data_IF_379060740684
#
_entry.id   IF_379060740684
#
_cell.length_a   1.000
_cell.length_b   1.000
_cell.length_c   1.000
_cell.angle_alpha   90.00
_cell.angle_beta   90.00
_cell.angle_gamma   90.00
#
_symmetry.space_group_name_H-M   'P 1'
#
loop_
_entity.id
_entity.type
_entity.pdbx_description
1 polymer ?
#
# COMPACT_ATOMS: atom_id res chain seq x y z
N UNK A 1 12.93 -5.02 9.55
CA UNK A 1 12.23 -6.26 9.00
C UNK A 1 10.81 -5.93 7.74
N UNK A 2 10.51 -7.22 7.13
CA UNK A 2 9.60 -6.78 6.43
C UNK A 2 8.03 -7.12 6.87
N UNK A 3 7.27 -5.95 6.75
CA UNK A 3 5.48 -5.87 6.77
C UNK A 3 4.92 -5.72 5.35
N UNK A 4 4.06 -6.88 5.39
CA UNK A 4 3.42 -6.60 4.93
C UNK A 4 1.74 -5.92 4.81
N UNK A 5 1.27 -4.78 4.09
CA UNK A 5 -0.06 -3.86 4.16
C UNK A 5 -1.11 -4.11 3.26
N UNK A 6 -1.89 -5.00 3.64
CA UNK A 6 -2.83 -5.14 2.59
C UNK A 6 -4.15 -4.38 2.75
N UNK A 7 -4.91 -3.06 1.77
CA UNK A 7 -5.76 -2.07 1.86
C UNK A 7 -7.02 -2.67 1.37
N UNK A 8 -8.09 -2.83 1.43
CA UNK A 8 -9.58 -2.60 0.51
C UNK A 8 -10.07 -1.33 0.99
N UNK A 9 -10.44 -0.91 -0.11
CA UNK A 9 -11.02 0.42 -0.48
C UNK A 9 -12.43 -0.13 -0.37
N UNK A 10 -12.80 1.46 0.41
CA UNK A 10 -14.73 0.75 0.55
C UNK A 10 -15.51 0.88 -0.33
N UNK A 11 -16.01 -0.20 -0.90
CA UNK A 11 -17.14 -0.01 -2.34
C UNK A 11 -17.77 1.08 -2.12
N UNK A 12 -17.81 1.99 -3.47
CA UNK A 12 -18.27 2.94 -4.00
C UNK A 12 -17.66 3.77 -5.07
N UNK A 13 -17.64 5.06 -4.56
CA UNK A 13 -17.28 5.69 -5.79
C UNK A 13 -15.88 6.39 -5.15
N UNK A 14 -14.91 5.85 -6.66
CA UNK A 14 -13.55 6.46 -6.61
C UNK A 14 -13.07 7.89 -6.07
N UNK A 15 -14.09 8.60 -5.99
CA UNK A 15 -13.55 9.98 -5.73
C UNK A 15 -12.63 10.52 -4.83
N UNK A 16 -13.59 9.53 -3.27
CA UNK A 16 -12.32 9.71 -2.21
C UNK A 16 -10.82 9.69 -2.56
N UNK A 17 -10.44 8.64 -3.19
CA UNK A 17 -9.58 8.06 -3.59
C UNK A 17 -8.72 9.08 -4.61
N UNK A 18 -9.36 9.62 -5.76
CA UNK A 18 -8.66 10.22 -6.89
C UNK A 18 -8.70 12.06 -5.89
N UNK A 19 -9.09 12.30 -4.91
CA UNK A 19 -9.34 13.74 -4.41
C UNK A 19 -7.99 13.79 -3.86
N UNK A 20 -7.55 12.51 -3.41
CA UNK A 20 -5.93 12.38 -2.38
C UNK A 20 -4.49 11.37 -3.06
N UNK A 21 -5.24 11.13 -3.92
CA UNK A 21 -4.18 10.25 -4.77
C UNK A 21 -2.67 11.54 -4.92
N UNK A 22 -2.85 12.52 -5.30
CA UNK A 22 -1.88 13.24 -5.56
C UNK A 22 -0.89 13.60 -3.74
N UNK A 23 -1.49 13.66 -2.92
CA UNK A 23 -0.92 14.27 -1.45
C UNK A 23 -0.36 12.38 -1.25
N UNK A 24 -1.21 11.62 -1.38
CA UNK A 24 -0.98 9.93 -1.17
C UNK A 24 0.83 9.48 -1.81
N UNK A 25 0.81 9.64 -3.13
CA UNK A 25 2.13 9.74 -4.09
C UNK A 25 2.90 11.11 -3.14
N UNK A 26 2.60 11.98 -2.61
CA UNK A 26 3.26 12.79 -2.27
C UNK A 26 4.07 12.23 -1.05
N UNK A 27 3.33 11.58 0.04
CA UNK A 27 3.56 11.26 0.88
C UNK A 27 4.61 9.59 0.82
N UNK A 28 3.99 8.90 -0.25
CA UNK A 28 5.01 7.50 -0.62
C UNK A 28 6.18 8.15 -0.73
N UNK A 29 6.82 9.07 -1.42
CA UNK A 29 8.22 9.83 -1.96
C UNK A 29 8.59 9.76 -0.49
N UNK A 30 8.06 10.49 0.66
CA UNK A 30 9.17 10.39 1.68
C UNK A 30 9.52 9.97 2.77
N UNK A 31 8.92 8.36 2.16
CA UNK A 31 8.76 6.90 3.26
C UNK A 31 9.57 6.05 1.87
N UNK A 32 9.97 6.60 0.74
CA UNK A 32 10.44 5.72 -0.48
C UNK A 32 11.99 5.04 0.50
N UNK A 33 12.59 5.29 1.17
CA UNK A 33 13.93 4.49 1.98
C UNK A 33 13.08 2.85 2.70
N UNK A 34 11.57 3.29 3.21
CA UNK A 34 10.95 1.96 3.86
C UNK A 34 10.51 1.37 2.54
N UNK A 35 10.16 1.84 1.26
CA UNK A 35 9.72 0.87 0.59
C UNK A 35 10.07 -0.10 -0.45
N UNK A 36 9.83 -1.08 -0.31
CA UNK A 36 10.38 -2.67 -1.02
C UNK A 36 9.37 -2.86 -2.19
N UNK A 37 8.17 -2.70 -2.10
CA UNK A 37 7.10 -2.70 -3.24
C UNK A 37 5.72 -2.00 -2.82
N UNK A 38 5.08 -1.60 -3.79
CA UNK A 38 3.80 -0.89 -3.95
C UNK A 38 2.56 -0.66 -4.47
N UNK A 39 1.75 -0.94 -4.59
CA UNK A 39 1.30 -0.58 -5.67
C UNK A 39 -0.39 -0.70 -5.61
N UNK A 40 -1.41 -0.38 -6.24
CA UNK A 40 -2.95 -0.50 -6.01
C UNK A 40 -3.13 -1.70 -6.77
N UNK A 41 -4.14 -2.21 -5.78
CA UNK A 41 -4.64 -3.61 -6.67
C UNK A 41 -6.10 -3.41 -7.06
N UNK A 42 -5.71 -3.94 -8.03
CA UNK A 42 -6.73 -3.81 -9.04
C UNK A 42 -7.93 -4.95 -9.07
N UNK A 43 -9.26 -4.79 -9.79
CA UNK A 43 -10.05 -6.18 -9.61
C UNK A 43 -9.32 -7.19 -11.04
N UNK A 44 -9.73 -8.03 -11.62
CA UNK A 44 -9.42 -9.19 -12.47
C UNK A 44 -9.54 -8.34 -13.46
N UNK A 45 -10.20 -7.69 -13.96
CA UNK A 45 -10.39 -6.51 -15.51
C UNK A 45 -9.06 -5.85 -15.67
N UNK A 46 -8.34 -5.64 -14.65
CA UNK A 46 -6.91 -4.97 -15.03
C UNK A 46 -7.25 -3.07 -14.94
N UNK A 47 -7.62 -3.08 -14.43
CA UNK A 47 -8.50 -1.13 -14.56
C UNK A 47 -8.82 -0.95 -13.36
N UNK A 48 -9.99 -1.83 -12.88
CA UNK A 48 -10.29 -1.20 -11.78
C UNK A 48 -9.49 -1.72 -9.87
N UNK A 49 -9.80 -0.01 -9.70
CA UNK A 49 -8.70 -0.11 -8.67
C UNK A 49 -9.46 -0.38 -7.28
N UNK A 50 -8.77 -1.32 -6.28
CA UNK A 50 -10.05 -2.26 -5.36
C UNK A 50 -9.57 -2.00 -3.50
N UNK A 51 -8.03 -1.43 -4.05
CA UNK A 51 -7.42 -1.29 -2.86
C UNK A 51 -5.63 -0.82 -3.20
N UNK A 52 -4.53 -0.90 -1.88
CA UNK A 52 -3.13 -0.73 -1.75
C UNK A 52 -2.96 -2.27 -1.03
N UNK A 53 -1.74 -2.38 -2.06
CA UNK A 53 -0.39 -2.95 -1.09
C UNK A 53 0.73 -2.79 -0.86
N UNK A 54 1.09 -2.64 -0.01
CA UNK A 54 2.60 -2.20 0.33
C UNK A 54 3.25 -3.59 1.30
N UNK A 55 4.73 -3.32 0.57
CA UNK A 55 6.25 -4.59 1.10
C UNK A 55 6.72 -3.01 1.58
N UNK A 56 6.77 -3.47 3.49
CA UNK A 56 7.95 -2.05 4.03
C UNK A 56 8.88 -2.30 4.53
N UNK A 57 9.73 -2.05 4.57
CA UNK A 57 10.81 -1.96 5.52
C UNK A 57 10.88 -1.94 6.92
N UNK A 58 10.35 -2.09 8.16
CA UNK A 58 10.15 -1.05 9.71
C UNK A 58 10.83 -2.35 10.45
N UNK A 59 11.03 -1.79 11.96
CA UNK A 59 11.96 -2.38 12.67
C UNK A 59 10.63 -3.28 13.90
N UNK A 60 9.73 -2.61 13.62
CA UNK A 60 8.74 -2.67 14.81
C UNK A 60 7.18 -3.32 13.84
N UNK A 61 6.12 -3.14 14.55
CA UNK A 61 4.51 -3.42 13.94
C UNK A 61 4.16 -2.05 13.83
N UNK A 62 4.96 -1.22 15.27
CA UNK A 62 4.63 0.54 15.54
C UNK A 62 4.85 1.28 14.46
N UNK A 63 5.96 0.91 13.83
CA UNK A 63 6.33 1.98 12.51
C UNK A 63 5.53 1.14 11.55
N UNK A 64 5.63 -0.08 11.23
CA UNK A 64 4.66 -0.59 9.61
C UNK A 64 3.20 0.29 10.24
N UNK A 65 2.40 0.49 11.60
CA UNK A 65 1.95 1.09 11.35
C UNK A 65 1.32 2.59 11.43
N UNK A 66 2.29 3.14 11.73
CA UNK A 66 3.01 4.33 11.47
C UNK A 66 2.95 4.81 10.13
N UNK A 67 3.67 4.34 9.31
CA UNK A 67 3.80 4.12 7.80
C UNK A 67 1.69 3.91 7.42
N UNK A 68 1.41 3.29 8.10
CA UNK A 68 0.00 3.05 7.26
C UNK A 68 -1.20 4.19 7.41
N UNK A 69 -0.84 4.26 8.83
CA UNK A 69 -2.22 5.35 9.23
C UNK A 69 -1.68 6.78 8.93
N UNK A 70 -0.16 7.08 8.71
CA UNK A 70 0.57 8.49 7.61
C UNK A 70 -0.37 8.19 6.23
N UNK A 71 -0.23 7.56 5.75
CA UNK A 71 -1.31 7.45 4.44
C UNK A 71 -2.67 8.63 4.05
N UNK A 72 -2.25 9.55 3.49
CA UNK A 72 -3.54 10.37 3.25
C UNK A 72 -4.94 9.38 2.68
N UNK A 73 -4.99 8.34 2.09
CA UNK A 73 -5.58 7.20 2.46
C UNK A 73 -6.64 6.86 3.39
N UNK A 74 -5.78 6.86 4.61
CA UNK A 74 -6.31 6.16 5.86
C UNK A 74 -7.29 7.28 5.91
N UNK A 75 -6.08 8.67 6.60
CA UNK A 75 -6.96 10.12 6.90
C UNK A 75 -8.33 10.17 6.08
N UNK A 76 -8.59 9.89 4.53
CA UNK A 76 -9.05 10.06 3.82
C UNK A 76 -10.29 9.31 4.24
N UNK A 77 -10.41 8.15 4.73
CA UNK A 77 -11.20 7.02 4.85
C UNK A 77 -11.81 6.58 3.70
N UNK A 78 -10.48 6.04 2.70
CA UNK A 78 -10.54 5.56 1.55
C UNK A 78 -10.36 3.94 2.22
N UNK A 79 -10.15 3.53 2.98
CA UNK A 79 -9.80 1.99 3.31
C UNK A 79 -11.34 1.47 3.91
N UNK A 80 -11.80 0.62 3.85
CA UNK A 80 -12.63 0.05 4.15
C UNK A 80 -12.14 -1.15 5.44
N UNK A 81 -10.59 -1.99 5.14
CA UNK A 81 -10.15 -2.58 5.82
C UNK A 81 -8.60 -2.14 5.71
N UNK A 82 -8.00 -2.36 6.52
CA UNK A 82 -6.57 -2.34 6.60
C UNK A 82 -5.61 -4.53 7.02
N UNK A 83 -4.73 -4.61 6.61
CA UNK A 83 -4.30 -5.95 7.25
C UNK A 83 -2.81 -5.46 7.60
N UNK A 84 -2.36 -5.76 8.44
CA UNK A 84 -0.42 -5.51 9.01
C UNK A 84 -0.34 -6.72 9.25
N UNK A 85 0.58 -7.66 8.63
CA UNK A 85 1.62 -8.76 8.85
C UNK A 85 3.09 -9.04 8.85
N UNK A 86 3.81 -9.42 10.06
CA UNK A 86 5.08 -9.59 9.74
C UNK A 86 5.25 -10.66 8.89
N UNK A 87 6.13 -10.07 8.22
CA UNK A 87 7.30 -11.00 7.07
C UNK A 87 8.40 -11.10 6.78
N UNK A 88 8.58 -12.90 7.04
CA UNK A 88 10.37 -12.99 7.07
C UNK A 88 10.75 -12.93 5.14
N UNK A 89 11.87 -12.53 4.87
CA UNK A 89 12.03 -12.46 3.61
C UNK A 89 12.50 -13.87 3.12
N UNK A 90 12.24 -14.53 2.02
CA UNK A 90 12.68 -15.59 1.51
C UNK A 90 13.54 -15.59 0.20
N UNK A 91 13.16 -15.65 -0.63
CA UNK A 91 13.83 -15.11 -2.07
C UNK A 91 12.90 -13.98 -2.25
N UNK A 92 12.93 -12.92 -3.16
CA UNK A 92 13.03 -11.76 -3.96
C UNK A 92 13.58 -11.50 -5.06
N UNK A 93 13.03 -11.80 -5.94
CA UNK A 93 13.54 -11.89 -7.64
C UNK A 93 12.40 -9.74 -8.53
N UNK A 94 13.14 -9.05 -8.46
CA UNK A 94 12.46 -8.37 -8.65
C UNK A 94 11.97 -8.27 -10.10
N UNK A 95 13.44 -8.94 -10.92
CA UNK A 95 13.33 -8.56 -12.50
C UNK A 95 12.53 -9.49 -13.09
N UNK A 96 11.10 -10.38 -12.31
CA UNK A 96 10.55 -11.02 -12.85
C UNK A 96 8.91 -10.12 -13.22
N UNK A 97 9.26 -8.81 -12.83
CA UNK A 97 8.05 -8.44 -13.14
C UNK A 97 7.71 -7.65 -14.24
N UNK A 98 8.70 -7.56 -14.94
CA UNK A 98 9.26 -7.49 -16.77
C UNK A 98 8.67 -8.38 -17.49
N UNK A 99 8.20 -9.99 -17.18
CA UNK A 99 8.28 -10.79 -17.70
C UNK A 99 6.70 -11.44 -18.40
N UNK A 100 5.97 -10.43 -17.31
CA UNK A 100 4.68 -10.72 -17.64
C UNK A 100 3.94 -9.62 -19.03
#
# INVERSE_FOLDING_TARGET
MLWCIFCVDKPGDSSARESVLETHRAYLKTQADKIVMSGATLSDDGETMTGSCFIVAADSRAEAEAFSNGDPFTSAGVFESVTIKRMKKSSFYPDNYDKA
#
